data_IF_343023542799
#
_entry.id   IF_343023542799
#
_cell.length_a   1.000
_cell.length_b   1.000
_cell.length_c   1.000
_cell.angle_alpha   90.00
_cell.angle_beta   90.00
_cell.angle_gamma   90.00
#
_symmetry.space_group_name_H-M   'P 1'
#
loop_
_entity.id
_entity.type
_entity.pdbx_description
1 polymer ?
#
# COMPACT_ATOMS: atom_id res chain seq x y z
N UNK A 1 63.56 -48.77 70.07
CA UNK A 1 63.49 -47.59 70.53
C UNK A 1 64.53 -47.14 68.87
N UNK A 2 63.81 -46.98 67.63
CA UNK A 2 64.20 -46.23 66.96
C UNK A 2 63.32 -45.35 66.40
N UNK A 3 62.81 -44.31 66.29
CA UNK A 3 61.79 -43.37 65.64
C UNK A 3 62.47 -42.91 65.06
N UNK A 4 61.98 -43.16 63.62
CA UNK A 4 62.33 -42.91 62.31
C UNK A 4 61.19 -41.33 61.86
N UNK A 5 61.20 -40.42 62.14
CA UNK A 5 60.67 -39.54 62.23
C UNK A 5 60.57 -38.85 60.73
N UNK A 6 59.35 -39.32 60.16
CA UNK A 6 58.99 -38.77 58.41
C UNK A 6 58.40 -37.26 58.41
N UNK A 7 58.63 -36.79 58.24
CA UNK A 7 58.35 -35.18 58.25
C UNK A 7 57.81 -35.27 56.91
N UNK A 8 56.38 -34.52 56.89
CA UNK A 8 55.63 -34.37 56.45
C UNK A 8 55.93 -32.97 55.77
N UNK A 9 57.06 -32.47 55.23
CA UNK A 9 57.53 -31.17 54.54
C UNK A 9 56.62 -31.11 53.37
N UNK A 10 54.79 -30.59 53.82
CA UNK A 10 54.23 -30.80 51.93
C UNK A 10 53.00 -29.56 52.76
N UNK A 11 53.75 -28.53 53.59
CA UNK A 11 53.06 -27.13 53.65
C UNK A 11 53.40 -26.14 52.55
N UNK A 12 54.36 -26.24 51.64
CA UNK A 12 54.82 -25.01 51.00
C UNK A 12 54.53 -24.88 49.81
N UNK A 13 54.35 -25.76 49.59
CA UNK A 13 54.11 -25.99 48.10
C UNK A 13 52.46 -25.86 47.05
N UNK A 14 51.73 -26.09 48.41
CA UNK A 14 50.59 -26.01 47.98
C UNK A 14 49.95 -24.90 48.12
N UNK A 15 50.04 -23.78 48.81
CA UNK A 15 50.00 -22.07 48.95
C UNK A 15 50.24 -21.20 47.31
N UNK A 16 51.46 -22.10 46.58
CA UNK A 16 51.68 -21.53 45.81
C UNK A 16 51.09 -22.18 44.32
N UNK A 17 50.06 -23.28 43.80
CA UNK A 17 49.72 -23.48 43.18
C UNK A 17 47.89 -23.03 43.30
N UNK A 18 47.76 -22.88 44.30
CA UNK A 18 46.20 -21.57 44.48
C UNK A 18 46.37 -20.27 44.50
N UNK A 19 47.65 -19.43 44.48
CA UNK A 19 47.58 -18.27 43.94
C UNK A 19 47.60 -18.18 42.24
N UNK A 20 48.31 -19.59 41.29
CA UNK A 20 48.35 -19.13 40.38
C UNK A 20 46.60 -19.52 39.90
N UNK A 21 45.75 -20.36 40.23
CA UNK A 21 44.27 -20.48 40.00
C UNK A 21 43.70 -18.98 40.14
N UNK A 22 44.22 -18.20 41.36
CA UNK A 22 43.50 -16.89 41.59
C UNK A 22 43.65 -15.92 40.22
N UNK A 23 44.84 -15.85 40.05
CA UNK A 23 45.15 -14.78 39.03
C UNK A 23 45.02 -15.34 37.42
N UNK A 24 44.64 -16.54 37.13
CA UNK A 24 43.88 -16.63 36.33
C UNK A 24 42.53 -16.61 36.04
N UNK A 25 41.93 -16.59 37.07
CA UNK A 25 40.51 -16.56 37.35
C UNK A 25 40.47 -14.88 37.18
N UNK A 26 41.15 -13.86 37.76
CA UNK A 26 41.00 -12.84 37.80
C UNK A 26 41.46 -12.12 36.46
N UNK A 27 42.16 -12.27 35.44
CA UNK A 27 42.29 -12.44 34.13
C UNK A 27 41.46 -12.84 33.13
N UNK A 28 40.43 -13.91 33.48
CA UNK A 28 39.29 -14.24 32.73
C UNK A 28 38.63 -13.54 32.98
N UNK A 29 38.40 -12.67 34.29
CA UNK A 29 37.30 -12.04 34.59
C UNK A 29 37.01 -11.05 33.81
N UNK A 30 38.19 -9.93 34.05
CA UNK A 30 38.48 -8.85 32.68
C UNK A 30 38.24 -9.38 31.20
N UNK A 31 38.61 -10.65 30.66
CA UNK A 31 38.14 -10.51 29.55
C UNK A 31 36.74 -10.81 29.44
N UNK A 32 36.02 -11.64 30.24
CA UNK A 32 34.65 -11.29 30.27
C UNK A 32 33.72 -10.38 30.57
N UNK A 33 34.37 -9.43 30.92
CA UNK A 33 33.55 -8.04 31.19
C UNK A 33 33.51 -7.26 29.97
N UNK A 34 34.78 -7.33 29.33
CA UNK A 34 35.49 -6.63 28.00
C UNK A 34 34.40 -7.03 26.87
N UNK A 35 34.11 -8.09 26.65
CA UNK A 35 33.03 -9.15 25.78
C UNK A 35 32.04 -8.99 26.35
N UNK A 36 31.40 -8.89 27.66
CA UNK A 36 29.99 -8.81 27.88
C UNK A 36 29.62 -7.20 26.97
N UNK A 37 30.60 -6.23 27.71
CA UNK A 37 30.17 -4.67 27.03
C UNK A 37 30.41 -4.61 26.02
N UNK A 38 31.36 -5.65 24.83
CA UNK A 38 31.11 -5.20 23.23
C UNK A 38 30.08 -6.34 23.06
N UNK A 39 29.37 -7.16 23.52
CA UNK A 39 28.52 -8.01 23.34
C UNK A 39 26.71 -6.97 23.49
N UNK A 40 26.46 -6.52 24.95
CA UNK A 40 25.84 -5.16 25.15
C UNK A 40 25.80 -4.43 23.89
N UNK A 41 26.96 -3.73 23.44
CA UNK A 41 27.15 -2.25 22.75
C UNK A 41 26.77 -3.24 21.52
N UNK A 42 27.03 -4.73 20.82
CA UNK A 42 26.16 -4.80 19.46
C UNK A 42 25.36 -4.88 19.73
N UNK A 43 24.68 -5.71 20.67
CA UNK A 43 23.02 -5.91 20.77
C UNK A 43 22.36 -4.43 20.56
N UNK A 44 22.88 -3.37 21.44
CA UNK A 44 22.15 -2.48 21.19
C UNK A 44 22.10 -1.89 19.68
N UNK A 45 23.19 -1.98 19.32
CA UNK A 45 23.70 -1.32 17.54
C UNK A 45 22.63 -2.51 16.58
N UNK A 46 22.57 -3.77 17.05
CA UNK A 46 21.29 -4.61 15.67
C UNK A 46 20.42 -3.71 16.26
N UNK A 47 19.54 -4.16 17.47
CA UNK A 47 18.47 -3.45 17.49
C UNK A 47 17.97 -1.84 17.43
N UNK A 48 18.80 -1.17 16.98
CA UNK A 48 18.98 0.16 16.85
C UNK A 48 18.52 -0.16 14.78
N UNK A 49 19.52 -0.76 14.37
CA UNK A 49 19.32 -1.46 12.70
C UNK A 49 18.11 -2.03 12.69
N UNK A 50 17.89 -2.72 13.35
CA UNK A 50 16.50 -3.24 13.52
C UNK A 50 15.12 -2.66 13.49
N UNK A 51 14.81 -1.39 13.96
CA UNK A 51 14.19 -0.46 14.34
C UNK A 51 14.30 0.46 13.24
N UNK A 52 15.23 1.12 12.78
CA UNK A 52 15.10 1.45 11.12
C UNK A 52 14.91 0.31 9.90
N UNK A 53 15.00 -0.57 10.22
CA UNK A 53 14.74 -1.47 8.77
C UNK A 53 13.22 -1.61 8.90
N UNK A 54 12.79 -1.85 9.97
CA UNK A 54 11.06 -1.52 10.17
C UNK A 54 10.71 -0.04 9.51
N UNK A 55 10.84 0.49 10.17
CA UNK A 55 10.87 1.81 9.70
C UNK A 55 10.50 1.99 8.23
N UNK A 56 11.92 1.84 7.97
CA UNK A 56 11.90 1.93 6.20
C UNK A 56 11.07 1.07 5.84
N UNK A 57 10.40 -0.67 5.78
CA UNK A 57 9.57 -1.38 5.34
C UNK A 57 8.13 -0.46 5.50
N UNK A 58 7.81 0.36 6.27
CA UNK A 58 6.64 0.56 6.75
C UNK A 58 6.20 2.24 5.92
N UNK A 59 7.60 3.19 5.72
CA UNK A 59 7.65 4.15 4.53
C UNK A 59 7.32 3.73 3.16
N UNK A 60 7.77 2.10 2.78
CA UNK A 60 8.00 1.73 1.40
C UNK A 60 6.66 1.48 1.19
N UNK A 61 5.91 1.26 2.28
CA UNK A 61 4.58 0.46 2.08
C UNK A 61 3.65 1.45 1.86
N UNK A 62 3.68 2.35 2.81
CA UNK A 62 3.43 3.92 2.66
C UNK A 62 3.18 4.51 1.42
N UNK A 63 4.61 4.50 0.73
CA UNK A 63 4.75 5.05 -0.61
C UNK A 63 4.57 4.07 -1.55
N UNK A 64 4.30 2.73 -1.61
CA UNK A 64 3.55 2.10 -2.38
C UNK A 64 1.97 2.11 -2.60
N UNK A 65 1.17 2.31 -1.63
CA UNK A 65 -0.01 2.75 -1.22
C UNK A 65 -0.42 4.20 -1.88
N UNK A 66 1.15 5.11 -1.96
CA UNK A 66 0.63 6.63 -2.46
C UNK A 66 0.38 6.12 -4.21
N UNK A 67 1.85 6.02 -4.26
CA UNK A 67 1.85 5.79 -6.02
C UNK A 67 0.72 4.92 -6.62
N UNK A 68 -0.32 3.59 -5.74
CA UNK A 68 -0.66 3.48 -6.70
C UNK A 68 -2.11 4.06 -6.62
N UNK A 69 -2.64 5.01 -5.42
CA UNK A 69 -3.60 5.86 -5.31
C UNK A 69 -3.02 6.84 -6.65
N UNK A 70 -1.81 7.60 -6.91
CA UNK A 70 -1.51 8.12 -7.84
C UNK A 70 -2.07 7.82 -9.13
N UNK A 71 -1.33 6.79 -9.23
CA UNK A 71 -1.53 5.96 -10.74
C UNK A 71 -3.12 5.91 -10.94
N UNK A 72 -4.03 5.51 -10.04
CA UNK A 72 -6.03 5.49 -10.28
C UNK A 72 -6.15 7.01 -10.36
N UNK A 73 -5.55 8.17 -9.46
CA UNK A 73 -6.20 9.41 -10.32
C UNK A 73 -5.64 9.29 -11.54
N UNK A 74 -4.50 9.38 -12.15
CA UNK A 74 -4.29 9.21 -13.73
C UNK A 74 -4.65 8.42 -14.27
N UNK A 75 -5.12 7.51 -14.67
CA UNK A 75 -6.02 6.91 -15.39
C UNK A 75 -7.15 7.67 -15.57
N UNK A 76 -7.73 8.10 -14.27
CA UNK A 76 -9.32 8.21 -14.34
C UNK A 76 -8.98 10.30 -14.71
N UNK A 77 -8.11 10.59 -14.62
CA UNK A 77 -7.83 12.03 -15.37
C UNK A 77 -7.73 11.90 -16.56
N UNK A 78 -7.15 10.89 -17.23
CA UNK A 78 -6.94 10.56 -18.46
C UNK A 78 -8.07 10.13 -19.33
N UNK A 79 -9.23 9.17 -18.60
CA UNK A 79 -10.52 8.83 -18.93
C UNK A 79 -11.54 10.20 -18.98
N UNK A 80 -11.60 11.00 -18.29
CA UNK A 80 -12.20 12.94 -18.27
C UNK A 80 -12.06 13.47 -19.05
N UNK A 81 -10.32 13.37 -19.45
CA UNK A 81 -9.84 14.44 -20.49
C UNK A 81 -10.61 13.66 -22.12
N UNK A 82 -10.33 12.07 -22.24
CA UNK A 82 -10.94 11.82 -23.55
C UNK A 82 -12.21 11.79 -23.62
N UNK A 83 -13.08 11.55 -22.52
CA UNK A 83 -14.31 11.95 -22.13
C UNK A 83 -15.12 13.51 -22.34
N UNK A 84 -14.17 14.12 -22.42
CA UNK A 84 -14.15 15.81 -22.89
C UNK A 84 -14.08 16.08 -23.84
N UNK A 85 -13.37 15.61 -24.56
CA UNK A 85 -12.40 15.54 -25.81
C UNK A 85 -14.05 15.23 -27.10
N UNK A 86 -14.31 13.81 -26.36
CA UNK A 86 -15.64 13.06 -26.99
C UNK A 86 -16.78 14.52 -27.23
N UNK A 87 -16.99 15.02 -25.73
CA UNK A 87 -18.25 15.87 -26.34
C UNK A 87 -18.13 17.13 -26.77
N UNK A 88 -16.65 17.34 -26.78
CA UNK A 88 -16.52 18.77 -27.68
C UNK A 88 -16.49 17.99 -29.05
N UNK A 89 -16.07 17.26 -29.71
CA UNK A 89 -16.08 16.65 -31.22
C UNK A 89 -17.84 16.66 -31.58
N UNK A 90 -18.83 15.63 -30.87
CA UNK A 90 -20.26 15.40 -30.72
C UNK A 90 -20.47 17.15 -30.73
N UNK A 91 -20.70 18.22 -29.97
CA UNK A 91 -21.10 19.18 -30.05
C UNK A 91 -20.62 20.26 -31.41
N UNK A 92 -19.40 19.98 -31.74
CA UNK A 92 -19.03 20.58 -32.98
C UNK A 92 -19.99 19.93 -34.34
N UNK A 93 -20.19 18.21 -34.49
CA UNK A 93 -20.47 18.03 -35.32
C UNK A 93 -21.91 18.16 -35.38
N UNK A 94 -22.89 18.79 -33.96
CA UNK A 94 -24.30 18.80 -33.97
C UNK A 94 -24.06 20.55 -34.38
N UNK A 95 -23.59 21.36 -33.82
CA UNK A 95 -22.99 22.16 -34.94
C UNK A 95 -23.16 22.81 -35.83
N UNK A 96 -22.53 21.62 -36.49
CA UNK A 96 -22.27 21.62 -38.19
C UNK A 96 -23.39 21.21 -39.02
N UNK A 97 -24.30 19.70 -38.53
CA UNK A 97 -25.29 19.59 -38.50
C UNK A 97 -27.04 21.01 -38.42
N UNK A 98 -27.01 21.29 -37.61
CA UNK A 98 -27.91 22.50 -37.31
C UNK A 98 -27.27 23.92 -37.91
N UNK A 99 -26.01 24.40 -38.36
CA UNK A 99 -25.97 24.90 -39.20
C UNK A 99 -26.03 24.94 -40.57
N UNK A 100 -26.01 23.12 -40.83
CA UNK A 100 -26.27 22.68 -42.28
C UNK A 100 -27.99 22.43 -42.38
N UNK A 101 -28.65 22.55 -41.61
CA UNK A 101 -30.12 22.29 -41.31
C UNK A 101 -30.72 23.76 -41.30
N UNK A 102 -30.15 24.54 -41.12
CA UNK A 102 -30.53 26.27 -41.54
C UNK A 102 -30.28 26.25 -42.55
N UNK A 103 -29.30 26.39 -43.31
CA UNK A 103 -29.18 26.86 -44.81
C UNK A 103 -29.50 25.90 -45.61
N UNK A 104 -30.24 24.80 -45.48
CA UNK A 104 -31.82 24.35 -46.48
C UNK A 104 -32.66 25.50 -46.49
N UNK A 105 -32.92 25.23 -47.50
CA UNK A 105 -34.80 26.29 -47.78
C UNK A 105 -35.55 25.80 -47.37
N UNK A 106 -36.01 26.50 -46.41
CA UNK A 106 -37.56 25.78 -45.82
C UNK A 106 -38.30 25.62 -47.14
N UNK A 107 -38.98 24.67 -47.96
CA UNK A 107 -39.83 23.76 -48.62
C UNK A 107 -41.32 23.94 -47.48
N UNK A 108 -42.34 25.08 -47.28
CA UNK A 108 -43.10 24.71 -47.00
C UNK A 108 -44.16 23.81 -46.93
N UNK A 109 -43.89 22.59 -45.69
CA UNK A 109 -44.91 21.24 -46.32
C UNK A 109 -45.95 21.91 -45.02
N UNK A 110 -47.27 22.29 -45.29
CA UNK A 110 -48.54 22.21 -45.43
C UNK A 110 -48.25 21.70 -43.91
N UNK A 111 -48.21 22.08 -42.48
CA UNK A 111 -48.56 21.12 -41.64
C UNK A 111 -50.25 21.07 -41.08
N UNK A 112 -50.86 20.43 -41.38
CA UNK A 112 -52.16 20.23 -40.53
C UNK A 112 -51.83 19.97 -39.22
N UNK A 113 -52.88 20.64 -38.34
CA UNK A 113 -52.35 20.92 -36.89
C UNK A 113 -53.01 19.25 -36.32
N UNK A 114 -52.39 18.17 -36.51
CA UNK A 114 -52.53 17.04 -35.53
C UNK A 114 -52.00 17.23 -33.90
N UNK A 115 -53.52 17.22 -32.96
CA UNK A 115 -53.16 17.24 -31.63
C UNK A 115 -51.99 16.07 -31.54
N UNK A 116 -50.84 16.50 -30.86
CA UNK A 116 -49.70 15.41 -30.83
C UNK A 116 -50.50 14.53 -29.38
N UNK A 117 -51.00 13.52 -29.74
CA UNK A 117 -51.14 12.30 -28.76
C UNK A 117 -49.94 12.00 -27.79
N UNK A 118 -49.40 12.00 -27.06
CA UNK A 118 -48.44 11.35 -25.84
C UNK A 118 -47.95 10.25 -26.59
N UNK A 119 -46.78 9.78 -26.73
CA UNK A 119 -46.04 8.75 -27.00
C UNK A 119 -46.88 7.69 -26.17
N UNK A 120 -47.56 6.72 -26.16
CA UNK A 120 -47.57 5.79 -25.18
C UNK A 120 -46.73 4.80 -25.35
N UNK A 121 -45.93 5.00 -24.70
CA UNK A 121 -44.40 3.56 -24.55
C UNK A 121 -45.29 2.41 -24.38
N UNK A 122 -45.05 0.80 -25.21
CA UNK A 122 -45.96 -0.48 -24.40
C UNK A 122 -45.28 -0.59 -23.20
N UNK A 123 -46.06 -1.04 -22.20
CA UNK A 123 -45.75 -2.03 -20.97
C UNK A 123 -44.59 -2.98 -21.22
N UNK A 124 -43.48 -2.97 -20.57
CA UNK A 124 -42.60 -3.78 -20.09
C UNK A 124 -43.04 -4.86 -19.70
N UNK A 125 -43.17 -6.36 -20.44
CA UNK A 125 -43.48 -7.66 -20.06
C UNK A 125 -42.31 -8.36 -19.38
N UNK A 126 -42.61 -9.19 -18.25
CA UNK A 126 -41.69 -10.15 -18.37
C UNK A 126 -41.53 -11.60 -19.03
N UNK A 127 -40.16 -12.18 -18.95
CA UNK A 127 -40.78 -13.78 -19.64
C UNK A 127 -41.71 -14.50 -19.75
N UNK A 128 -42.63 -14.32 -18.58
CA UNK A 128 -43.68 -15.10 -18.63
C UNK A 128 -45.16 -14.29 -18.90
N UNK A 129 -44.53 -13.00 -19.55
CA UNK A 129 -46.32 -12.26 -19.91
C UNK A 129 -46.51 -11.18 -19.17
N UNK A 130 -46.07 -11.42 -17.98
CA UNK A 130 -46.65 -10.36 -17.00
C UNK A 130 -46.08 -8.80 -17.01
N UNK A 131 -46.87 -7.71 -17.44
CA UNK A 131 -46.17 -6.43 -16.84
C UNK A 131 -46.06 -6.22 -15.94
N UNK A 132 -44.63 -6.01 -16.06
CA UNK A 132 -43.59 -5.25 -15.13
C UNK A 132 -44.03 -3.28 -14.82
N UNK A 133 -44.08 -2.61 -15.94
CA UNK A 133 -44.06 -0.96 -15.26
C UNK A 133 -44.10 -0.69 -16.63
N UNK A 134 -43.91 0.41 -17.02
CA UNK A 134 -43.98 1.44 -18.54
C UNK A 134 -42.44 2.16 -18.60
N UNK A 135 -42.48 2.21 -19.59
CA UNK A 135 -40.99 3.17 -19.82
C UNK A 135 -41.33 4.31 -20.18
N UNK A 136 -40.98 5.22 -19.15
CA UNK A 136 -41.11 6.63 -19.63
C UNK A 136 -40.14 7.38 -20.36
N UNK A 137 -40.07 7.52 -21.96
CA UNK A 137 -39.05 8.68 -22.38
C UNK A 137 -39.14 10.21 -22.03
N UNK A 138 -37.94 10.80 -20.94
CA UNK A 138 -38.18 11.80 -20.86
C UNK A 138 -36.79 12.50 -21.32
N UNK A 139 -37.24 13.44 -22.85
CA UNK A 139 -36.54 13.98 -23.41
C UNK A 139 -36.57 15.35 -22.87
N UNK A 140 -35.34 15.59 -22.18
CA UNK A 140 -35.53 17.08 -21.60
C UNK A 140 -35.14 17.99 -22.40
#
# INVERSE_FOLDING_TARGET
MQIMAVTPTSGAQAVTQSAWKSLQVEQAKQFAERAAMSARTLQARASAAQSEANRAQANAQSLSVKADQAQGIAVQANRDVRSSESYGQVGTEVMARVTQAAERPVTPVTVEATVATQPQTAPTVNTQGETIGTVIDVTA
#
